data_IF_754061061315
#
_entry.id   IF_754061061315
#
_cell.length_a   1.000
_cell.length_b   1.000
_cell.length_c   1.000
_cell.angle_alpha   90.00
_cell.angle_beta   90.00
_cell.angle_gamma   90.00
#
_symmetry.space_group_name_H-M   'P 1'
#
loop_
_entity.id
_entity.type
_entity.pdbx_description
1 polymer ?
#
# COMPACT_ATOMS: atom_id res chain seq x y z
N UNK A 1 -0.54 -12.90 -12.28
CA UNK A 1 -0.44 -13.54 -13.39
C UNK A 1 0.37 -12.32 -14.07
N UNK A 2 2.06 -12.53 -14.24
CA UNK A 2 2.91 -11.65 -14.80
C UNK A 2 2.54 -11.32 -16.18
N UNK A 3 2.60 -10.01 -16.45
CA UNK A 3 2.48 -9.59 -17.97
C UNK A 3 3.96 -10.03 -18.91
N UNK A 4 3.83 -10.68 -20.19
CA UNK A 4 4.96 -10.71 -20.89
C UNK A 4 5.08 -9.06 -21.22
N UNK A 5 4.07 -7.89 -21.49
CA UNK A 5 4.41 -6.62 -22.20
C UNK A 5 5.45 -6.16 -21.48
N UNK A 6 6.15 -5.65 -22.88
CA UNK A 6 7.61 -5.17 -22.74
C UNK A 6 7.65 -3.58 -23.06
N UNK A 7 5.96 -2.99 -23.02
CA UNK A 7 6.07 -1.56 -23.03
C UNK A 7 4.47 -1.21 -22.46
N UNK A 8 4.33 0.50 -21.56
CA UNK A 8 3.27 0.59 -20.78
C UNK A 8 2.07 0.16 -21.87
N UNK A 9 2.14 0.65 -23.07
CA UNK A 9 1.05 0.96 -24.10
C UNK A 9 0.68 -0.69 -24.30
N UNK A 10 1.57 -1.71 -24.61
CA UNK A 10 1.31 -2.81 -25.10
C UNK A 10 0.54 -3.49 -23.15
N UNK A 11 0.76 -3.13 -22.31
CA UNK A 11 0.28 -3.49 -20.81
C UNK A 11 -1.05 -3.29 -20.70
N UNK A 12 -0.93 -2.32 -21.21
CA UNK A 12 -2.67 -1.44 -21.09
C UNK A 12 -3.40 -2.37 -21.81
N UNK A 13 -2.86 -2.34 -23.41
CA UNK A 13 -3.45 -2.99 -23.90
C UNK A 13 -4.24 -4.19 -24.10
N UNK A 14 -3.16 -5.02 -23.10
CA UNK A 14 -3.81 -6.79 -22.43
C UNK A 14 -5.21 -6.60 -21.70
N UNK A 15 -4.81 -5.38 -21.23
CA UNK A 15 -6.20 -5.30 -19.84
C UNK A 15 -7.47 -5.65 -20.60
N UNK A 16 -8.47 -6.24 -19.48
CA UNK A 16 -10.20 -6.19 -20.05
C UNK A 16 -9.62 -4.33 -19.54
N UNK A 17 -11.45 -4.04 -20.67
CA UNK A 17 -11.39 -2.45 -20.55
C UNK A 17 -11.54 -1.64 -19.18
N UNK A 18 -12.71 -2.49 -18.13
CA UNK A 18 -12.92 -2.06 -16.82
C UNK A 18 -11.69 -1.89 -16.06
N UNK A 19 -10.67 -2.78 -16.29
CA UNK A 19 -9.85 -2.71 -15.18
C UNK A 19 -8.13 -1.76 -15.88
N UNK A 20 -8.42 -1.75 -17.72
CA UNK A 20 -7.56 -0.44 -18.12
C UNK A 20 -8.00 0.68 -17.85
N UNK A 21 -9.28 0.82 -17.69
CA UNK A 21 -9.44 2.44 -17.08
C UNK A 21 -9.73 2.45 -15.76
N UNK A 22 -9.72 1.59 -14.59
CA UNK A 22 -9.10 1.99 -13.14
C UNK A 22 -7.51 1.91 -13.10
N UNK A 23 -6.87 1.24 -13.93
CA UNK A 23 -5.24 1.59 -13.83
C UNK A 23 -4.77 2.75 -14.58
N UNK A 24 -5.29 3.48 -15.60
CA UNK A 24 -5.52 4.49 -16.22
C UNK A 24 -5.27 6.04 -15.68
N UNK A 25 -6.53 5.70 -14.75
CA UNK A 25 -6.67 6.62 -13.47
C UNK A 25 -5.70 6.41 -13.00
N UNK A 26 -5.09 5.71 -11.83
CA UNK A 26 -3.97 5.72 -11.14
C UNK A 26 -3.04 6.35 -11.59
N UNK A 27 -2.52 5.92 -12.71
CA UNK A 27 -1.27 6.15 -13.46
C UNK A 27 -1.32 7.89 -13.68
N UNK A 28 -2.36 8.27 -14.38
CA UNK A 28 -2.37 9.73 -14.38
C UNK A 28 -1.96 10.42 -13.14
N UNK A 29 -2.44 9.67 -12.26
CA UNK A 29 -2.65 10.80 -10.75
C UNK A 29 -0.78 10.67 -10.25
N UNK A 30 -0.42 9.23 -10.75
CA UNK A 30 0.98 9.36 -10.71
C UNK A 30 1.71 10.34 -11.29
N UNK A 31 1.38 10.15 -12.87
CA UNK A 31 2.19 10.69 -13.41
C UNK A 31 2.17 12.13 -13.64
N UNK A 32 0.94 12.52 -13.07
CA UNK A 32 0.55 14.47 -13.10
C UNK A 32 1.71 14.70 -11.91
N UNK A 33 1.98 13.93 -10.87
CA UNK A 33 2.92 14.69 -9.60
C UNK A 33 4.49 14.36 -9.76
N UNK A 34 4.87 13.53 -10.96
CA UNK A 34 6.07 12.75 -10.45
C UNK A 34 7.17 14.04 -11.12
N UNK A 35 8.26 13.46 -10.50
CA UNK A 35 9.71 14.26 -11.04
C UNK A 35 10.07 13.75 -11.89
N UNK A 36 9.83 14.25 -13.06
CA UNK A 36 9.47 14.13 -14.61
C UNK A 36 11.19 14.13 -14.66
N UNK A 37 12.05 14.77 -14.37
CA UNK A 37 13.51 14.81 -14.82
C UNK A 37 14.38 13.27 -14.05
N UNK A 38 13.44 13.56 -12.78
CA UNK A 38 14.52 12.34 -11.80
C UNK A 38 13.87 10.82 -12.21
N UNK A 39 12.89 10.43 -12.65
CA UNK A 39 12.42 9.27 -12.83
C UNK A 39 11.87 8.61 -14.43
N UNK A 40 11.88 7.42 -14.47
CA UNK A 40 11.16 7.19 -15.89
C UNK A 40 10.26 6.07 -15.81
N UNK A 41 9.17 6.30 -16.48
CA UNK A 41 7.97 5.03 -16.45
C UNK A 41 8.13 4.16 -17.50
N UNK A 42 7.90 2.66 -17.10
CA UNK A 42 8.55 1.48 -17.80
C UNK A 42 7.62 0.53 -17.41
N UNK A 43 8.27 -0.91 -17.77
CA UNK A 43 7.95 -2.34 -17.42
C UNK A 43 8.81 -2.88 -17.02
N UNK A 44 8.74 -3.36 -15.74
CA UNK A 44 9.43 -4.26 -14.75
C UNK A 44 8.18 -5.08 -14.30
N UNK A 45 9.17 -6.44 -13.56
CA UNK A 45 8.60 -7.45 -13.10
C UNK A 45 6.79 -7.65 -13.33
N UNK A 46 6.81 -7.97 -14.69
CA UNK A 46 5.70 -7.60 -15.72
C UNK A 46 4.34 -6.81 -15.09
N UNK A 47 4.32 -5.85 -14.68
CA UNK A 47 3.68 -4.45 -14.13
C UNK A 47 4.21 -3.23 -14.61
N UNK A 48 3.33 -2.22 -14.37
CA UNK A 48 4.04 -0.86 -15.01
C UNK A 48 4.60 0.03 -13.42
N UNK A 49 6.06 0.37 -13.86
CA UNK A 49 6.97 0.42 -13.15
C UNK A 49 7.23 1.76 -12.73
N UNK A 50 7.21 3.09 -12.48
CA UNK A 50 8.51 4.01 -12.25
C UNK A 50 9.66 4.04 -11.19
N UNK A 51 10.52 4.25 -12.13
CA UNK A 51 12.42 4.11 -11.44
C UNK A 51 13.12 5.42 -11.75
N UNK A 52 14.35 5.18 -10.73
CA UNK A 52 15.13 5.99 -11.01
C UNK A 52 15.90 5.34 -11.56
N UNK A 53 16.78 6.42 -12.81
CA UNK A 53 17.06 5.89 -13.97
C UNK A 53 18.34 5.45 -13.57
N UNK A 54 19.65 4.74 -14.01
CA UNK A 54 21.04 4.65 -14.07
C UNK A 54 21.68 5.89 -14.36
N UNK A 55 21.01 7.20 -15.43
CA UNK A 55 21.31 8.65 -15.58
C UNK A 55 21.71 9.33 -14.40
N UNK A 56 20.71 9.13 -13.59
CA UNK A 56 19.70 9.81 -12.42
C UNK A 56 20.58 9.24 -10.85
N UNK A 57 21.13 7.86 -10.88
CA UNK A 57 21.75 6.99 -9.54
C UNK A 57 22.29 6.05 -10.60
N UNK A 58 23.54 6.20 -10.98
CA UNK A 58 24.62 5.30 -11.21
C UNK A 58 24.91 3.85 -10.83
N UNK A 59 24.56 4.26 -9.34
CA UNK A 59 25.34 2.50 -8.77
C UNK A 59 23.72 1.55 -8.94
N UNK A 60 22.58 2.09 -8.95
CA UNK A 60 21.39 1.48 -9.59
C UNK A 60 20.69 0.38 -8.38
N UNK A 61 20.49 -0.49 -8.16
CA UNK A 61 19.60 -0.99 -7.09
C UNK A 61 20.91 -1.68 -6.30
N UNK A 62 20.91 -2.19 -5.17
CA UNK A 62 21.74 -2.02 -3.93
C UNK A 62 22.41 -3.65 -4.35
N UNK A 63 20.86 -5.19 -4.62
CA UNK A 63 21.67 -6.46 -4.93
C UNK A 63 21.38 -6.75 -6.23
N UNK A 64 21.24 -5.76 -7.09
CA UNK A 64 21.02 -5.60 -8.80
C UNK A 64 21.49 -4.89 -9.52
N UNK A 65 22.88 -3.76 -9.47
CA UNK A 65 23.27 -2.51 -9.72
C UNK A 65 22.61 -2.18 -11.30
N UNK A 66 22.60 -3.12 -12.39
CA UNK A 66 22.33 -3.40 -13.69
C UNK A 66 20.48 -2.69 -13.77
N UNK A 67 19.63 -3.49 -12.44
CA UNK A 67 18.51 -2.66 -12.26
C UNK A 67 18.03 -1.42 -11.80
N UNK A 68 17.75 -0.50 -12.78
CA UNK A 68 17.46 1.12 -12.35
C UNK A 68 16.99 0.94 -11.01
N UNK A 69 16.93 1.84 -9.58
CA UNK A 69 16.00 1.83 -8.31
C UNK A 69 14.51 2.12 -8.64
N UNK A 70 14.12 1.11 -7.83
CA UNK A 70 12.35 0.87 -8.11
C UNK A 70 11.63 2.15 -7.36
N UNK A 71 11.01 2.83 -7.72
CA UNK A 71 10.35 3.73 -7.16
C UNK A 71 8.41 3.61 -6.22
N UNK A 72 8.12 3.25 -7.81
CA UNK A 72 6.79 2.80 -7.55
C UNK A 72 6.73 2.11 -8.39
N UNK A 73 5.23 1.01 -8.63
CA UNK A 73 4.63 -0.09 -9.28
C UNK A 73 3.52 0.38 -9.42
N UNK A 74 2.35 -0.66 -10.52
CA UNK A 74 0.90 -0.35 -10.29
C UNK A 74 0.67 -1.91 -11.61
N UNK A 75 -0.24 -2.80 -10.81
CA UNK A 75 -0.47 -3.88 -11.20
C UNK A 75 -1.74 -4.65 -11.15
N UNK A 76 -2.00 -5.15 -12.26
CA UNK A 76 -3.25 -5.63 -12.73
C UNK A 76 -3.27 -7.25 -11.95
N UNK A 77 -3.44 -7.51 -10.96
CA UNK A 77 -3.64 -8.95 -10.13
C UNK A 77 -4.74 -9.90 -10.73
N UNK A 78 -4.81 -10.97 -10.46
CA UNK A 78 -6.18 -12.05 -10.75
C UNK A 78 -7.08 -11.33 -10.23
N UNK A 79 -7.54 -10.36 -8.86
CA UNK A 79 -8.69 -10.80 -8.35
C UNK A 79 -8.82 -9.30 -7.91
N UNK A 80 -8.02 -8.20 -8.25
CA UNK A 80 -7.69 -6.91 -7.71
C UNK A 80 -6.46 -6.17 -8.15
N UNK A 81 -6.59 -4.89 -8.55
CA UNK A 81 -5.69 -4.14 -8.73
C UNK A 81 -4.61 -3.37 -7.74
N UNK A 82 -3.29 -3.43 -7.61
CA UNK A 82 -2.36 -3.28 -6.48
C UNK A 82 -1.76 -1.65 -7.32
N UNK A 83 -1.58 -0.96 -6.60
CA UNK A 83 -0.45 0.24 -6.49
C UNK A 83 0.79 -0.09 -5.45
N UNK A 84 1.77 -0.25 -5.51
CA UNK A 84 2.95 -0.33 -4.78
C UNK A 84 3.92 1.14 -4.44
N UNK A 85 3.95 1.48 -3.71
CA UNK A 85 4.05 2.56 -2.54
C UNK A 85 5.30 3.06 -2.20
N UNK A 86 6.13 3.83 -2.40
CA UNK A 86 7.52 3.88 -1.60
C UNK A 86 7.66 3.70 -0.07
N UNK A 87 6.27 3.19 0.74
CA UNK A 87 6.61 3.91 2.16
C UNK A 87 7.53 3.13 2.92
N UNK A 88 8.42 1.98 2.06
CA UNK A 88 8.59 0.46 2.53
C UNK A 88 9.94 0.30 2.03
N UNK A 89 10.72 1.24 0.86
CA UNK A 89 11.82 1.29 0.21
C UNK A 89 12.77 1.77 1.34
N UNK A 90 13.97 1.02 1.77
CA UNK A 90 15.07 1.45 2.82
C UNK A 90 15.17 2.71 2.88
N UNK A 91 14.27 3.42 3.97
CA UNK A 91 14.44 4.01 4.95
C UNK A 91 14.95 3.79 6.11
N UNK A 92 14.97 2.50 6.88
CA UNK A 92 15.70 2.23 7.78
C UNK A 92 15.10 0.24 8.11
N UNK A 93 16.26 -0.37 7.67
CA UNK A 93 15.97 -2.15 7.77
C UNK A 93 15.82 -2.39 9.48
N UNK A 94 16.12 -1.45 10.10
CA UNK A 94 15.56 -2.35 11.42
C UNK A 94 14.13 -1.62 11.77
N UNK A 95 14.08 -0.40 10.90
CA UNK A 95 12.45 -0.11 11.49
C UNK A 95 11.94 -0.63 9.81
N UNK A 96 11.34 -1.81 9.61
CA UNK A 96 10.25 -2.01 9.09
C UNK A 96 9.15 -1.63 10.13
N UNK A 97 8.97 -0.90 10.46
CA UNK A 97 8.18 -0.43 11.41
C UNK A 97 6.76 0.24 10.71
N UNK A 98 5.72 0.13 11.18
CA UNK A 98 4.47 0.72 10.80
C UNK A 98 4.83 2.42 11.85
N UNK A 99 5.96 2.88 11.98
CA UNK A 99 6.67 3.96 12.54
C UNK A 99 7.18 5.19 11.88
N UNK A 100 7.39 5.09 10.71
CA UNK A 100 8.62 6.24 10.33
C UNK A 100 8.04 7.49 9.64
N UNK A 101 8.46 8.64 9.64
CA UNK A 101 7.51 10.07 9.60
C UNK A 101 6.40 10.05 8.33
N UNK A 102 7.43 9.48 6.99
CA UNK A 102 6.40 9.33 5.83
C UNK A 102 5.10 8.03 5.93
N UNK A 103 5.49 7.18 6.47
CA UNK A 103 4.17 5.97 6.59
C UNK A 103 3.56 6.40 7.63
N UNK A 104 3.47 7.12 8.83
CA UNK A 104 2.57 7.69 9.80
C UNK A 104 1.85 9.18 9.54
N UNK A 105 2.77 9.80 8.39
CA UNK A 105 1.74 10.74 7.52
C UNK A 105 0.72 10.52 6.84
N UNK A 106 1.18 9.17 6.15
CA UNK A 106 0.21 8.52 4.77
C UNK A 106 -0.14 7.87 5.53
N UNK A 107 -0.72 7.32 6.05
CA UNK A 107 -1.62 6.46 7.25
C UNK A 107 -2.69 7.56 7.41
N UNK A 108 -2.04 8.55 8.27
CA UNK A 108 -3.16 9.83 9.07
C UNK A 108 -3.91 10.37 7.58
N UNK A 109 -3.12 10.61 6.38
CA UNK A 109 -3.74 11.32 5.42
C UNK A 109 -4.77 10.51 4.88
N UNK A 110 -4.38 9.20 4.51
CA UNK A 110 -5.49 8.07 4.10
C UNK A 110 -6.49 8.24 4.80
N UNK A 111 -6.60 8.39 6.59
CA UNK A 111 -7.82 8.22 7.34
C UNK A 111 -8.62 9.55 7.41
N UNK A 112 -8.09 10.22 7.06
CA UNK A 112 -8.77 11.82 6.90
C UNK A 112 -9.28 11.92 5.73
N UNK A 113 -9.07 11.31 4.80
CA UNK A 113 -10.33 11.07 3.05
C UNK A 113 -11.60 10.19 3.51
N UNK A 114 -11.06 9.41 4.75
CA UNK A 114 -12.47 8.93 4.75
C UNK A 114 -12.22 7.34 3.88
N UNK A 115 -11.46 7.32 3.10
CA UNK A 115 -11.17 5.72 2.33
C UNK A 115 -11.00 4.56 3.16
N UNK A 116 -11.07 3.61 2.78
CA UNK A 116 -10.35 2.48 3.29
C UNK A 116 -9.19 2.02 2.83
N UNK A 117 -8.30 1.66 3.96
CA UNK A 117 -6.77 1.36 3.51
C UNK A 117 -6.74 0.10 3.63
N UNK A 118 -6.66 -0.84 2.60
CA UNK A 118 -6.56 -2.09 2.03
C UNK A 118 -5.26 -2.05 1.95
N UNK A 119 -4.06 -2.42 2.49
CA UNK A 119 -2.39 -2.71 2.23
C UNK A 119 -1.43 -3.98 2.96
N UNK A 120 -0.87 -4.27 1.89
CA UNK A 120 -0.21 -5.27 2.18
C UNK A 120 1.46 -4.38 2.87
N UNK A 121 2.13 -5.32 2.94
CA UNK A 121 3.65 -4.28 3.48
C UNK A 121 3.83 -3.43 3.19
N UNK A 122 3.71 -3.38 1.26
CA UNK A 122 4.07 -2.02 0.33
C UNK A 122 3.11 -1.69 -0.46
N UNK A 123 1.58 -2.45 -0.54
CA UNK A 123 1.06 -1.95 -1.92
C UNK A 123 -0.41 -1.68 -0.76
N UNK A 124 -0.98 -1.02 -1.77
CA UNK A 124 -2.70 -0.93 -1.62
C UNK A 124 -3.46 -1.88 -2.72
N UNK A 125 -4.14 -2.54 -2.47
CA UNK A 125 -4.96 -3.52 -2.86
C UNK A 125 -6.43 -2.39 -3.30
N UNK A 126 -6.81 -2.25 -4.51
CA UNK A 126 -8.01 -1.73 -5.08
C UNK A 126 -8.99 -2.24 -6.25
N UNK A 127 -9.80 -2.21 -6.19
CA UNK A 127 -10.85 -3.06 -7.25
C UNK A 127 -11.50 -1.61 -8.63
N UNK A 128 -11.75 -0.39 -7.75
CA UNK A 128 -11.69 0.84 -8.85
C UNK A 128 -10.45 2.07 -7.78
N UNK A 129 -10.73 2.69 -8.85
CA UNK A 129 -9.95 4.10 -8.69
C UNK A 129 -10.74 4.87 -7.35
N UNK A 130 -11.54 5.15 -7.76
CA UNK A 130 -12.67 5.78 -6.66
C UNK A 130 -12.64 5.05 -4.81
N UNK A 131 -11.63 3.88 -4.75
CA UNK A 131 -11.97 3.31 -3.55
C UNK A 131 -10.77 3.65 -2.76
N UNK A 132 -9.87 4.74 -3.52
CA UNK A 132 -8.15 4.90 -3.39
C UNK A 132 -8.26 6.14 -2.92
N UNK A 133 -7.42 7.29 -1.82
CA UNK A 133 -7.46 8.45 -1.96
C UNK A 133 -6.19 8.71 -2.68
N UNK A 134 -6.74 8.80 -3.92
CA UNK A 134 -6.12 9.74 -5.15
C UNK A 134 -4.90 10.87 -4.90
N UNK A 135 -5.79 11.23 -4.47
CA UNK A 135 -5.25 13.22 -3.20
C UNK A 135 -3.69 12.40 -2.88
N UNK A 136 -4.02 11.88 -1.62
CA UNK A 136 -3.02 11.53 -0.89
C UNK A 136 -1.77 10.51 -1.72
N UNK A 137 -2.11 9.58 -2.85
CA UNK A 137 -0.91 9.28 -3.73
C UNK A 137 -0.39 10.13 -4.60
N UNK A 138 -1.05 10.97 -5.32
CA UNK A 138 -0.40 12.33 -5.91
C UNK A 138 0.53 13.06 -5.13
N UNK A 139 -0.03 13.44 -3.47
CA UNK A 139 0.68 14.19 -2.68
C UNK A 139 2.05 13.45 -2.29
N UNK A 140 1.80 11.91 -1.82
CA UNK A 140 3.05 10.95 -1.89
C UNK A 140 4.07 10.67 -2.87
N UNK A 141 3.54 10.74 -4.28
CA UNK A 141 4.47 11.56 -5.71
C UNK A 141 5.32 12.38 -4.92
N UNK A 142 4.62 13.42 -5.05
CA UNK A 142 5.22 14.88 -5.39
C UNK A 142 6.14 14.91 -4.08
N UNK A 143 5.78 14.32 -2.52
CA UNK A 143 6.65 14.73 -1.49
C UNK A 143 8.24 13.60 -1.37
N UNK A 144 8.47 12.74 -2.72
CA UNK A 144 9.64 12.52 -2.77
C UNK A 144 9.81 12.51 -4.29
N UNK A 145 10.73 13.76 -4.76
CA UNK A 145 11.66 14.09 -5.65
C UNK A 145 12.81 12.82 -6.34
N UNK A 146 12.80 12.33 -7.08
CA UNK A 146 13.92 11.63 -7.55
C UNK A 146 15.19 11.74 -6.51
N UNK A 147 16.02 12.85 -6.51
CA UNK A 147 17.30 13.15 -5.62
C UNK A 147 16.95 12.99 -3.88
N UNK A 148 15.51 13.24 -3.39
CA UNK A 148 16.08 12.81 -2.63
C UNK A 148 15.48 11.79 -1.96
N UNK A 149 14.46 10.62 -2.84
CA UNK A 149 14.30 9.43 -2.64
C UNK A 149 15.70 8.72 -2.50
N UNK A 150 16.31 9.06 -3.50
CA UNK A 150 18.15 8.37 -4.10
C UNK A 150 18.59 8.43 -2.55
N UNK A 151 18.46 9.92 -1.64
CA UNK A 151 19.37 10.26 -0.83
C UNK A 151 18.97 9.07 0.29
N UNK A 152 17.19 9.46 0.90
CA UNK A 152 17.25 8.39 1.63
C UNK A 152 17.29 6.95 1.69
N UNK A 153 17.52 6.56 0.33
CA UNK A 153 17.70 5.03 -0.26
C UNK A 153 19.01 4.37 0.23
N UNK A 154 20.26 5.04 -0.41
CA UNK A 154 21.52 5.19 -0.10
C UNK A 154 21.62 5.25 1.47
N UNK A 155 21.38 6.47 2.30
CA UNK A 155 21.80 6.12 3.81
C UNK A 155 21.09 5.12 4.43
N UNK A 156 19.48 4.71 4.29
CA UNK A 156 19.24 3.47 5.08
C UNK A 156 19.84 2.14 4.28
N UNK A 157 20.32 1.68 3.39
CA UNK A 157 21.76 0.54 2.81
C UNK A 157 23.19 1.30 3.22
N UNK A 158 23.30 2.03 3.59
CA UNK A 158 24.53 2.44 4.09
C UNK A 158 24.36 1.86 5.67
N UNK A 159 23.50 2.51 6.60
CA UNK A 159 23.19 1.96 7.87
C UNK A 159 22.73 0.49 7.75
N UNK A 160 22.18 0.32 6.90
CA UNK A 160 22.01 -1.61 6.69
C UNK A 160 23.41 -2.06 6.97
N UNK A 161 24.18 -2.12 5.99
CA UNK A 161 25.74 -2.65 5.88
C UNK A 161 26.66 -2.13 7.26
N UNK A 162 26.69 -0.69 7.85
CA UNK A 162 27.35 -1.29 9.38
C UNK A 162 26.56 -1.97 10.55
N UNK A 163 25.17 -2.70 10.58
CA UNK A 163 24.40 -3.24 11.04
C UNK A 163 24.96 -4.90 11.24
N UNK A 164 25.66 -5.52 10.34
CA UNK A 164 25.61 -6.82 10.00
C UNK A 164 24.41 -7.66 10.11
N UNK A 165 24.35 -8.56 10.18
CA UNK A 165 23.40 -9.73 10.38
C UNK A 165 22.87 -9.82 11.56
N UNK A 166 21.34 -9.83 11.95
CA UNK A 166 21.01 -10.08 13.18
C UNK A 166 21.77 -11.32 13.69
N UNK A 167 21.92 -11.30 14.80
CA UNK A 167 21.80 -12.50 15.37
C UNK A 167 20.91 -14.11 15.32
N UNK A 168 20.33 -15.16 14.95
CA UNK A 168 19.50 -15.94 14.75
C UNK A 168 19.01 -16.03 16.32
N UNK A 169 19.61 -15.93 17.32
CA UNK A 169 18.90 -15.85 18.66
C UNK A 169 17.73 -14.73 18.74
N UNK A 170 18.51 -13.37 18.21
CA UNK A 170 17.32 -11.82 18.59
C UNK A 170 16.15 -12.46 17.20
N UNK A 171 16.32 -12.67 16.04
CA UNK A 171 15.59 -12.99 15.25
C UNK A 171 14.39 -13.83 15.73
N UNK A 172 14.28 -15.30 16.47
CA UNK A 172 14.10 -15.96 17.11
C UNK A 172 13.20 -15.19 18.16
N UNK A 173 13.44 -14.20 18.93
CA UNK A 173 13.03 -14.17 20.17
C UNK A 173 12.20 -12.83 19.03
N UNK A 174 12.34 -12.04 18.45
CA UNK A 174 11.51 -11.29 18.12
C UNK A 174 10.22 -11.79 16.69
N UNK A 175 10.73 -12.53 16.25
CA UNK A 175 9.40 -14.09 16.19
C UNK A 175 8.29 -14.46 16.57
N UNK A 176 9.44 -14.76 17.86
CA UNK A 176 8.55 -15.30 19.11
C UNK A 176 7.08 -14.38 19.55
N UNK A 177 7.95 -13.14 20.08
CA UNK A 177 6.87 -11.47 20.47
C UNK A 177 6.15 -11.59 19.47
N UNK A 178 6.06 -11.26 18.07
CA UNK A 178 5.28 -11.03 17.13
C UNK A 178 4.34 -12.30 17.14
N UNK A 179 4.30 -13.37 17.55
CA UNK A 179 3.70 -14.71 17.47
C UNK A 179 2.73 -14.52 18.90
N UNK A 180 3.66 -13.49 19.89
CA UNK A 180 2.63 -13.89 20.94
C UNK A 180 1.68 -12.25 20.96
N UNK A 181 2.19 -11.39 20.42
CA UNK A 181 1.35 -10.17 19.92
C UNK A 181 0.02 -10.44 19.24
N UNK A 182 0.57 -11.56 18.36
CA UNK A 182 -0.57 -12.05 17.25
C UNK A 182 -1.39 -12.68 18.13
N UNK A 183 -1.07 -13.62 18.87
CA UNK A 183 -2.63 -14.16 19.85
C UNK A 183 -3.06 -13.55 21.21
N UNK A 184 -2.52 -12.70 21.40
CA UNK A 184 -2.55 -11.47 22.54
C UNK A 184 -4.26 -10.69 22.13
N UNK A 185 -3.98 -10.07 20.73
CA UNK A 185 -4.99 -9.23 19.86
C UNK A 185 -6.49 -10.22 19.13
N UNK A 186 -6.21 -11.50 19.48
CA UNK A 186 -7.28 -12.39 18.89
C UNK A 186 -7.93 -12.71 20.40
N UNK A 187 -7.08 -12.96 21.57
CA UNK A 187 -7.81 -13.29 22.87
C UNK A 187 -8.53 -11.77 23.69
N UNK A 188 -8.27 -10.98 23.10
CA UNK A 188 -9.30 -9.35 23.37
C UNK A 188 -10.95 -9.94 23.12
N UNK A 189 -11.42 -10.02 23.84
CA UNK A 189 -12.90 -10.25 24.02
C UNK A 189 -13.46 -8.83 23.22
N UNK A 190 -14.28 -9.26 21.71
CA UNK A 190 -15.37 -7.95 21.48
C UNK A 190 -15.75 -7.57 22.51
N UNK A 191 -15.86 -6.17 22.60
CA UNK A 191 -16.84 -5.77 24.01
C UNK A 191 -18.42 -5.85 23.11
N UNK A 192 -19.16 -6.63 23.57
CA UNK A 192 -20.30 -6.79 22.91
C UNK A 192 -21.14 -5.50 23.39
N UNK A 193 -21.89 -5.05 22.12
CA UNK A 193 -22.45 -4.22 22.07
C UNK A 193 -23.68 -3.95 23.34
N UNK A 194 -24.05 -3.50 23.94
CA UNK A 194 -24.99 -3.36 24.93
C UNK A 194 -26.96 -3.45 24.35
N UNK A 195 -27.24 -4.80 23.71
CA UNK A 195 -28.21 -5.10 23.54
C UNK A 195 -29.30 -3.51 24.13
N UNK A 196 -29.92 -2.87 22.87
CA UNK A 196 -30.91 -2.26 23.97
C UNK A 196 -32.22 -2.92 24.17
N UNK A 197 -33.57 -2.51 24.87
CA UNK A 197 -33.98 -3.17 25.46
C UNK A 197 -35.22 -3.10 24.44
N UNK A 198 -36.06 -5.11 24.06
CA UNK A 198 -36.57 -5.06 23.68
C UNK A 198 -37.91 -4.46 23.86
N UNK A 199 -38.67 -3.18 22.64
CA UNK A 199 -39.71 -2.69 22.83
C UNK A 199 -40.87 -4.18 22.50
N UNK A 200 -41.33 -4.26 23.87
CA UNK A 200 -42.69 -5.82 23.66
C UNK A 200 -43.84 -4.73 22.54
N UNK A 201 -44.11 -5.62 21.47
CA UNK A 201 -45.33 -5.73 21.23
C UNK A 201 -46.14 -6.03 21.76
N UNK A 202 -47.20 -4.94 22.44
CA UNK A 202 -48.61 -5.31 23.19
C UNK A 202 -49.52 -5.97 21.95
N UNK A 203 -50.39 -7.20 22.39
CA UNK A 203 -50.78 -7.80 21.66
C UNK A 203 -52.47 -6.92 21.76
N UNK A 204 -53.05 -6.89 20.52
CA UNK A 204 -54.34 -6.41 20.86
C UNK A 204 -55.36 -7.46 21.25
N UNK A 205 -55.78 -7.02 22.53
CA UNK A 205 -57.05 -7.49 23.23
C UNK A 205 -58.07 -8.07 21.95
N UNK A 206 -58.59 -8.98 22.11
CA UNK A 206 -60.20 -9.38 21.28
C UNK A 206 -61.47 -8.76 21.99
N UNK A 207 -62.01 -7.73 22.10
CA UNK A 207 -63.02 -7.26 22.29
C UNK A 207 -64.21 -8.63 22.22
N UNK A 208 -64.49 -9.65 23.36
CA UNK A 208 -66.32 -10.15 22.66
C UNK A 208 -67.13 -9.71 23.15
N UNK A 209 -68.03 -8.90 21.97
CA UNK A 209 -69.57 -9.36 21.79
C UNK A 209 -70.29 -8.16 22.82
N UNK A 210 -71.47 -7.70 22.60
CA UNK A 210 -73.02 -8.11 23.03
C UNK A 210 -73.36 -7.25 23.76
N UNK A 211 -74.33 -6.64 23.27
CA UNK A 211 -75.70 -5.99 23.99
C UNK A 211 -75.52 -4.51 24.43
N UNK A 212 -76.24 -3.33 24.78
CA UNK A 212 -77.30 -3.32 24.04
C UNK A 212 -77.86 -1.72 22.73
#
# INVERSE_FOLDING_TARGET
MQSKATSVAEYLKTLPAERRAEIERVRDVVNRNLDHEGYEEGMSYGMICWVVPHRVFPAGYHCKPEQALPFMALASQKNYCSVYVPIVVPADVAAQDAQGKLYAWFVEAWKKSGKKLDMGKCCVRFKRADELALDVIGELVARLPAKKFVASYVAARDAQAKRGPKPRAEIRAEVAARAAARTAVKKTPKTAAKTAPKVTKRAPRKSSGAAR
#
